data_IF_594759622290
#
_entry.id   IF_594759622290
#
_cell.length_a   1.000
_cell.length_b   1.000
_cell.length_c   1.000
_cell.angle_alpha   90.00
_cell.angle_beta   90.00
_cell.angle_gamma   90.00
#
_symmetry.space_group_name_H-M   'P 1'
#
loop_
_entity.id
_entity.type
_entity.pdbx_description
1 polymer ?
#
# COMPACT_ATOMS: atom_id res chain seq x y z
N UNK A 1 -10.05 -3.52 -3.35
CA UNK A 1 -9.70 -2.65 -1.57
C UNK A 1 -9.48 -1.23 -2.32
N UNK A 2 -8.51 -0.77 -3.15
CA UNK A 2 -8.53 0.91 -3.43
C UNK A 2 -9.81 1.30 -4.20
N UNK A 3 -10.34 0.20 -5.19
CA UNK A 3 -11.46 0.75 -5.87
C UNK A 3 -12.60 1.45 -4.90
N UNK A 4 -12.78 0.08 -3.83
CA UNK A 4 -13.75 0.58 -3.00
C UNK A 4 -13.81 2.34 -2.28
N UNK A 5 -12.09 1.99 -1.63
CA UNK A 5 -12.08 3.34 -0.78
C UNK A 5 -12.50 4.59 -2.17
N UNK A 6 -12.29 4.40 -3.93
CA UNK A 6 -12.50 4.97 -4.60
C UNK A 6 -14.27 5.09 -4.80
N UNK A 7 -14.57 4.45 -4.38
CA UNK A 7 -16.03 4.71 -4.54
C UNK A 7 -16.23 5.26 -2.98
N UNK A 8 -15.92 5.21 -2.20
CA UNK A 8 -16.87 5.68 -0.53
C UNK A 8 -16.66 7.83 -1.47
N UNK A 9 -14.81 7.84 -1.72
CA UNK A 9 -14.47 9.10 -2.08
C UNK A 9 -15.68 10.02 -2.90
N UNK A 10 -16.20 9.38 -3.91
CA UNK A 10 -16.64 10.00 -4.57
C UNK A 10 -18.02 10.38 -4.26
N UNK A 11 -18.66 10.06 -3.29
CA UNK A 11 -20.00 10.21 -2.39
C UNK A 11 -19.56 11.10 -1.35
N UNK A 12 -18.55 11.27 -1.21
CA UNK A 12 -18.49 12.64 -0.07
C UNK A 12 -18.25 13.62 -0.83
N UNK A 13 -18.66 14.88 0.45
CA UNK A 13 -19.25 16.58 0.26
C UNK A 13 -17.55 16.87 0.21
N UNK A 14 -16.80 16.19 1.29
CA UNK A 14 -15.46 17.11 1.51
C UNK A 14 -14.55 16.07 1.99
N UNK A 15 -12.93 16.37 1.39
CA UNK A 15 -11.83 15.46 1.31
C UNK A 15 -11.58 14.87 2.86
N UNK A 16 -11.85 13.59 2.74
CA UNK A 16 -11.05 12.80 3.75
C UNK A 16 -9.55 12.61 4.10
N UNK A 17 -8.99 13.17 5.01
CA UNK A 17 -7.63 12.65 4.81
C UNK A 17 -7.03 11.14 5.35
N UNK A 18 -7.91 10.98 5.77
CA UNK A 18 -7.83 9.19 6.41
C UNK A 18 -7.99 8.23 4.92
N UNK A 19 -9.45 8.98 4.07
CA UNK A 19 -9.68 8.02 3.00
C UNK A 19 -8.16 8.22 1.86
N UNK A 20 -7.80 9.54 1.92
CA UNK A 20 -6.77 9.97 0.96
C UNK A 20 -6.14 8.85 0.95
N UNK A 21 -5.24 8.80 2.16
CA UNK A 21 -3.97 8.17 2.68
C UNK A 21 -4.52 6.34 2.54
N UNK A 22 -5.74 6.27 2.96
CA UNK A 22 -5.60 4.46 2.74
C UNK A 22 -5.89 4.13 1.51
N UNK A 23 -6.40 5.28 0.61
CA UNK A 23 -6.40 4.78 -1.25
C UNK A 23 -4.93 4.52 -1.21
N UNK A 24 -4.18 6.18 -1.49
CA UNK A 24 -2.62 5.80 -1.24
C UNK A 24 -2.02 4.69 -1.39
N UNK A 25 -2.25 3.83 -0.20
CA UNK A 25 -1.77 2.74 0.54
C UNK A 25 -2.25 1.73 -0.44
N UNK A 26 -3.34 1.76 -0.49
CA UNK A 26 -4.02 0.91 -1.17
C UNK A 26 -3.77 0.15 -2.49
N UNK A 27 -3.26 0.88 -3.30
CA UNK A 27 -2.65 1.10 -4.99
C UNK A 27 -1.32 1.17 -4.83
N UNK A 28 -0.88 1.72 -3.90
CA UNK A 28 0.74 1.47 -4.53
C UNK A 28 1.59 0.95 -3.01
N UNK A 29 1.48 0.64 -2.22
CA UNK A 29 2.03 -0.46 -0.95
C UNK A 29 2.79 -1.92 -1.79
N UNK A 30 2.57 -1.91 -3.35
CA UNK A 30 3.08 -3.03 -4.46
C UNK A 30 4.13 -2.82 -5.36
N UNK A 31 4.15 -1.17 -5.20
CA UNK A 31 5.43 -0.53 -6.15
C UNK A 31 6.86 -0.96 -4.95
N UNK A 32 7.75 -0.69 -5.87
CA UNK A 32 8.79 -0.79 -5.40
C UNK A 32 9.59 0.59 -5.73
N UNK A 33 10.46 0.90 -4.53
CA UNK A 33 11.42 2.06 -5.01
C UNK A 33 12.05 2.43 -6.05
N UNK A 34 12.73 0.63 -6.88
CA UNK A 34 13.46 0.77 -7.83
C UNK A 34 12.59 0.80 -9.53
N UNK A 35 11.13 1.19 -8.99
CA UNK A 35 9.97 1.05 -10.54
C UNK A 35 9.71 -0.07 -10.65
N UNK A 36 9.94 -1.72 -10.46
CA UNK A 36 9.83 -2.99 -10.30
C UNK A 36 8.38 -3.35 -10.06
N UNK A 37 7.62 -2.15 -9.46
CA UNK A 37 6.56 -2.72 -8.66
C UNK A 37 5.42 -2.82 -9.59
N UNK A 38 4.43 -2.63 -8.89
CA UNK A 38 2.98 -3.09 -9.51
C UNK A 38 1.99 -2.16 -9.12
N UNK A 39 0.81 -1.82 -9.45
CA UNK A 39 0.24 -2.15 -10.84
C UNK A 39 0.66 -0.78 -11.66
N UNK A 40 1.34 0.03 -11.48
CA UNK A 40 1.33 1.60 -12.27
C UNK A 40 3.18 1.87 -12.23
N UNK A 41 4.07 1.07 -12.07
CA UNK A 41 5.54 1.05 -11.70
C UNK A 41 6.12 2.40 -11.33
N UNK A 42 5.14 2.96 -10.47
CA UNK A 42 6.13 4.11 -9.93
C UNK A 42 7.32 3.90 -9.21
N UNK A 43 7.95 4.67 -8.95
CA UNK A 43 9.34 4.59 -8.41
C UNK A 43 9.73 6.02 -7.63
N UNK A 44 10.12 6.03 -6.49
CA UNK A 44 11.18 6.62 -5.85
C UNK A 44 9.95 7.69 -5.24
N UNK A 45 9.84 8.70 -5.70
CA UNK A 45 8.87 9.65 -4.71
C UNK A 45 7.58 10.12 -5.20
N UNK A 46 7.73 9.24 -6.67
CA UNK A 46 6.14 8.96 -7.06
C UNK A 46 5.27 7.80 -6.15
N UNK A 47 5.75 7.19 -5.54
CA UNK A 47 5.52 6.42 -4.52
C UNK A 47 4.90 7.17 -2.95
N UNK A 48 3.57 7.47 -2.65
CA UNK A 48 2.93 8.28 -1.73
C UNK A 48 4.35 7.64 -0.50
N UNK A 49 4.47 8.49 0.61
CA UNK A 49 5.42 8.44 1.89
C UNK A 49 4.77 7.23 1.82
N UNK A 50 3.41 6.49 2.82
CA UNK A 50 2.60 6.14 3.46
C UNK A 50 2.96 4.84 2.73
N UNK A 51 2.42 4.87 1.48
CA UNK A 51 2.66 3.70 0.95
C UNK A 51 4.25 2.78 1.09
N UNK A 52 4.80 3.50 0.99
CA UNK A 52 6.26 3.18 1.08
C UNK A 52 6.81 2.76 3.01
N UNK A 53 5.70 3.23 3.04
CA UNK A 53 6.00 2.67 5.13
C UNK A 53 5.57 1.42 5.12
N UNK A 54 4.07 1.49 4.64
CA UNK A 54 3.35 0.62 4.60
C UNK A 54 4.26 -0.90 4.10
N UNK A 55 4.68 -1.10 2.51
CA UNK A 55 5.43 -1.79 1.78
C UNK A 55 6.41 -2.39 2.78
N UNK A 56 7.09 -1.86 3.40
CA UNK A 56 8.21 -1.90 4.15
C UNK A 56 7.81 -2.92 5.78
N UNK A 57 6.60 -2.43 6.11
CA UNK A 57 5.83 -2.75 7.56
C UNK A 57 5.11 -4.33 7.20
N UNK A 58 5.01 -4.56 5.63
CA UNK A 58 4.15 -5.50 5.60
C UNK A 58 5.19 -6.55 4.86
N UNK A 59 6.10 -6.45 4.30
CA UNK A 59 7.20 -7.38 4.06
C UNK A 59 8.23 -7.94 5.30
N UNK A 60 7.98 -7.01 6.25
CA UNK A 60 8.65 -7.19 7.89
C UNK A 60 7.80 -8.14 8.73
N UNK A 61 6.36 -7.77 8.69
CA UNK A 61 5.65 -8.87 9.34
C UNK A 61 5.41 -9.98 8.66
N UNK A 62 5.18 -9.83 7.10
CA UNK A 62 5.89 -11.12 6.21
C UNK A 62 6.77 -12.16 6.50
N UNK A 63 7.94 -11.65 7.32
CA UNK A 63 9.12 -12.45 7.17
C UNK A 63 9.07 -12.96 8.71
N UNK A 64 8.63 -11.93 9.67
CA UNK A 64 9.14 -12.32 11.45
C UNK A 64 7.32 -13.00 11.75
N UNK A 65 6.94 -13.12 11.31
CA UNK A 65 5.38 -13.72 11.75
C UNK A 65 5.26 -15.05 11.35
N UNK A 66 5.30 -15.90 12.17
CA UNK A 66 5.14 -17.71 12.28
C UNK A 66 3.60 -17.76 11.18
N UNK A 67 3.57 -18.27 9.94
CA UNK A 67 3.15 -18.86 9.14
C UNK A 67 3.05 -19.87 9.79
N UNK A 68 1.61 -20.84 9.37
CA UNK A 68 1.30 -22.01 9.92
C UNK A 68 2.28 -23.35 8.64
N UNK A 69 2.49 -22.21 7.56
CA UNK A 69 3.24 -23.23 6.43
C UNK A 69 4.67 -23.28 6.51
N UNK A 70 5.25 -22.09 6.65
CA UNK A 70 6.77 -21.97 6.94
C UNK A 70 7.48 -22.28 8.27
N UNK A 71 8.28 -23.30 8.43
CA UNK A 71 9.58 -23.40 9.62
C UNK A 71 10.52 -22.37 8.78
N UNK A 72 10.75 -22.04 10.36
CA UNK A 72 11.81 -21.07 10.25
C UNK A 72 13.17 -21.35 9.46
N UNK A 73 13.93 -20.56 9.00
CA UNK A 73 14.68 -21.25 8.31
C UNK A 73 15.73 -20.79 9.33
#
# INVERSE_FOLDING_TARGET
>A
GGDTLLAIKKQMVEEDAFLVTATEIAFAHHEKWDGSGYPFGLAQEDIALAARIVAVADVYDALTSVRRYKKAM
#
